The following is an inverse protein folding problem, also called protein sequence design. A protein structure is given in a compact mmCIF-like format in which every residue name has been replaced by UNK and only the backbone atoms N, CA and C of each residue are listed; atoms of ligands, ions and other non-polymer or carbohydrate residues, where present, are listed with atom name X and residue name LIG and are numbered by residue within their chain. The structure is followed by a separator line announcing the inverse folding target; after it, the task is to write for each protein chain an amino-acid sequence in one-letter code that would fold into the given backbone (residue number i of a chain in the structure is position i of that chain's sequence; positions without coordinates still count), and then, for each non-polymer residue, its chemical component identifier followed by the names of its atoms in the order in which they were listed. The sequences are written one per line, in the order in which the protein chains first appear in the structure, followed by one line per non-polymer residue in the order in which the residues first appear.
data_IF_036723430066
#
_entry.id   IF_036723430066
#
_cell.length_a   1.000
_cell.length_b   1.000
_cell.length_c   1.000
_cell.angle_alpha   90.00
_cell.angle_beta   90.00
_cell.angle_gamma   90.00
#
_symmetry.space_group_name_H-M   'P 1'
#
loop_
_entity.id
_entity.type
_entity.pdbx_description
1 polymer ?
#
# COMPACT_ATOMS: atom_id res chain seq x y z
N UNK A 1 18.28 11.79 7.49
CA UNK A 1 17.40 10.62 6.90
C UNK A 1 17.75 10.12 5.49
N UNK A 2 17.57 10.87 4.33
CA UNK A 2 17.70 10.62 2.85
C UNK A 2 19.30 10.58 2.68
N UNK A 3 19.95 10.90 2.80
CA UNK A 3 21.28 11.38 2.84
C UNK A 3 22.14 10.31 3.71
N UNK A 4 21.61 10.22 4.96
CA UNK A 4 22.37 9.33 5.84
C UNK A 4 22.17 7.56 4.99
N UNK A 5 20.31 7.63 4.33
CA UNK A 5 20.57 6.38 3.32
C UNK A 5 21.43 6.57 2.36
N UNK A 6 21.82 7.44 1.86
CA UNK A 6 23.23 7.59 0.38
C UNK A 6 24.47 7.09 1.37
N UNK A 7 24.35 7.77 2.22
CA UNK A 7 26.01 6.85 3.01
C UNK A 7 26.26 5.80 3.06
N UNK A 8 25.09 5.15 3.99
CA UNK A 8 25.04 3.49 3.75
C UNK A 8 24.96 3.16 2.53
N UNK A 9 24.63 3.35 1.16
CA UNK A 9 24.73 3.25 -0.33
C UNK A 9 26.31 3.29 -0.69
N UNK A 10 26.94 4.49 -0.53
CA UNK A 10 27.81 4.26 -0.57
C UNK A 10 29.09 3.63 -0.20
N UNK A 11 28.77 3.33 1.39
CA UNK A 11 29.66 2.48 2.10
C UNK A 11 29.60 1.43 1.79
N UNK A 12 28.57 0.87 1.19
CA UNK A 12 28.09 -0.67 0.74
C UNK A 12 28.68 -1.02 -1.15
N UNK A 13 29.74 0.70 -1.20
CA UNK A 13 30.26 0.30 -2.53
C UNK A 13 29.31 0.46 -3.45
N UNK A 14 28.11 1.26 -3.65
CA UNK A 14 27.03 1.27 -5.10
C UNK A 14 27.01 2.78 -5.32
N UNK A 15 28.13 3.24 -5.12
CA UNK A 15 28.30 4.84 -5.01
C UNK A 15 28.09 5.10 -6.85
N UNK A 16 28.48 4.07 -8.20
CA UNK A 16 28.33 4.39 -8.85
C UNK A 16 26.53 4.62 -9.60
N UNK A 17 25.65 3.88 -8.61
CA UNK A 17 24.33 4.08 -8.82
C UNK A 17 23.54 5.58 -7.96
N UNK A 18 24.22 5.94 -7.62
CA UNK A 18 23.92 6.68 -6.08
C UNK A 18 23.42 8.03 -7.01
N UNK A 19 23.19 8.85 -8.28
CA UNK A 19 22.52 9.47 -8.59
C UNK A 19 21.18 9.22 -9.40
N UNK A 20 21.28 7.71 -9.71
CA UNK A 20 20.47 7.09 -10.25
C UNK A 20 19.47 6.60 -9.14
N UNK A 21 19.88 6.14 -7.81
CA UNK A 21 19.21 5.55 -6.83
C UNK A 21 18.57 6.60 -6.13
N UNK A 22 19.26 7.95 -5.70
CA UNK A 22 18.43 8.95 -4.93
C UNK A 22 17.32 9.08 -5.52
N UNK A 23 16.53 9.12 -6.40
CA UNK A 23 15.24 9.36 -6.55
C UNK A 23 14.46 8.38 -6.57
N UNK A 24 14.63 6.94 -5.88
CA UNK A 24 14.02 5.77 -5.47
C UNK A 24 14.20 5.91 -3.90
N UNK A 25 14.36 6.69 -3.11
CA UNK A 25 14.36 6.85 -1.99
C UNK A 25 12.97 8.15 -1.94
N UNK A 26 12.23 6.73 -1.42
CA UNK A 26 10.61 7.39 -1.50
C UNK A 26 10.21 7.89 0.07
N UNK A 27 9.34 9.17 0.51
CA UNK A 27 8.72 9.15 1.67
C UNK A 27 7.68 8.47 2.35
N UNK A 28 7.43 8.21 2.77
CA UNK A 28 6.25 7.58 3.54
C UNK A 28 5.90 7.84 4.65
N UNK A 29 4.33 7.85 4.94
CA UNK A 29 4.07 7.85 6.41
C UNK A 29 3.53 6.54 6.61
N UNK A 30 4.17 6.10 7.33
CA UNK A 30 4.15 4.75 8.58
C UNK A 30 3.10 5.03 9.50
N UNK A 31 2.44 4.09 9.53
CA UNK A 31 0.63 4.01 10.06
C UNK A 31 1.04 3.45 11.37
N UNK A 32 0.97 3.89 12.15
CA UNK A 32 0.45 3.12 13.97
C UNK A 32 -1.11 3.11 14.50
N UNK A 33 -1.74 1.66 14.76
CA UNK A 33 -2.73 1.35 14.79
C UNK A 33 -3.07 1.39 16.46
N UNK A 34 -3.86 2.05 17.48
CA UNK A 34 -4.11 1.78 18.91
C UNK A 34 -5.97 1.64 18.48
N UNK A 35 -6.30 0.38 18.94
CA UNK A 35 -7.68 0.16 19.98
C UNK A 35 -8.65 1.37 20.06
N UNK A 36 -9.62 1.55 19.48
CA UNK A 36 -10.02 2.74 19.84
C UNK A 36 -11.53 2.27 19.85
N UNK A 37 -12.84 2.74 20.57
CA UNK A 37 -14.45 3.07 20.22
C UNK A 37 -14.60 3.86 19.43
N UNK A 38 -15.19 2.96 18.59
CA UNK A 38 -15.42 4.02 16.83
C UNK A 38 -16.82 4.98 17.45
N UNK A 39 -17.18 4.87 18.49
CA UNK A 39 -18.48 5.88 18.61
C UNK A 39 -17.69 7.42 19.16
N UNK A 40 -16.34 6.79 19.48
CA UNK A 40 -15.27 8.03 20.16
C UNK A 40 -14.86 9.19 18.77
N UNK A 41 -15.24 8.76 17.65
CA UNK A 41 -14.50 8.94 16.10
C UNK A 41 -15.56 10.18 16.26
N UNK A 42 -14.69 10.88 15.84
CA UNK A 42 -16.12 12.01 14.61
C UNK A 42 -15.88 11.85 13.03
N UNK A 43 -16.52 11.72 12.68
CA UNK A 43 -17.04 11.29 10.80
C UNK A 43 -16.22 11.67 10.11
N UNK A 44 -15.43 11.37 9.45
CA UNK A 44 -14.29 11.50 8.72
C UNK A 44 -12.90 11.50 9.13
N UNK A 45 -12.78 10.74 10.36
CA UNK A 45 -11.82 10.69 11.01
C UNK A 45 -10.87 9.55 10.53
N UNK A 46 -9.25 9.07 10.70
CA UNK A 46 -8.59 8.70 9.83
C UNK A 46 -9.11 7.20 11.28
N UNK A 47 -9.17 6.58 10.67
CA UNK A 47 -8.90 4.99 11.03
C UNK A 47 -9.01 3.44 9.90
N UNK A 48 -8.31 2.58 10.34
CA UNK A 48 -8.28 1.49 10.44
C UNK A 48 -9.24 0.60 10.61
N UNK A 49 -9.94 -0.35 10.30
CA UNK A 49 -11.29 -1.12 10.54
C UNK A 49 -12.76 -0.35 10.75
N UNK A 50 -13.32 -1.01 11.28
CA UNK A 50 -15.19 -0.54 11.52
C UNK A 50 -15.65 0.13 10.60
N UNK A 51 -16.50 0.63 10.74
CA UNK A 51 -17.61 1.16 9.82
C UNK A 51 -17.07 2.48 8.87
N UNK A 52 -17.44 2.41 7.08
CA UNK A 52 -16.79 3.69 6.94
C UNK A 52 -17.68 4.83 6.74
N UNK A 53 -16.96 6.09 6.77
CA UNK A 53 -18.04 7.41 6.80
C UNK A 53 -18.19 7.88 5.65
N UNK A 54 -18.97 7.43 4.78
CA UNK A 54 -20.00 7.56 3.33
C UNK A 54 -20.85 9.09 3.53
N UNK A 55 -20.54 9.21 2.00
CA UNK A 55 -21.25 10.37 1.54
C UNK A 55 -23.07 9.99 1.38
N UNK A 56 -23.86 10.12 1.68
CA UNK A 56 -25.36 9.57 1.54
C UNK A 56 -25.66 9.05 0.13
N UNK A 57 -26.19 7.86 0.09
CA UNK A 57 -26.43 7.18 -0.97
C UNK A 57 -25.53 7.24 -1.53
N UNK A 58 -23.64 7.04 -1.43
CA UNK A 58 -22.74 6.05 -2.26
C UNK A 58 -23.57 4.46 -2.16
N UNK A 59 -24.00 3.86 -3.30
CA UNK A 59 -23.62 2.49 -2.91
C UNK A 59 -21.90 1.78 -2.66
N UNK A 60 -21.97 0.48 -1.35
CA UNK A 60 -21.78 -0.13 -1.32
C UNK A 60 -20.24 -0.76 -2.01
N UNK A 61 -19.36 -0.84 -2.52
CA UNK A 61 -18.59 -1.60 -3.09
C UNK A 61 -18.74 -2.91 -3.22
N UNK A 62 -18.86 -3.71 -4.53
CA UNK A 62 -19.03 -5.26 -5.05
C UNK A 62 -18.25 -5.81 -5.72
N UNK A 63 -17.94 -6.82 -5.36
CA UNK A 63 -16.84 -7.53 -6.38
C UNK A 63 -17.65 -9.11 -6.87
N UNK A 64 -18.42 -8.93 -7.60
CA UNK A 64 -19.63 -10.09 -7.98
C UNK A 64 -20.75 -9.87 -6.91
N UNK A 65 -20.67 -11.14 -6.51
CA UNK A 65 -21.68 -11.04 -5.08
C UNK A 65 -21.35 -10.66 -3.68
N UNK A 66 -19.66 -10.69 -3.99
CA UNK A 66 -18.62 -10.78 -2.57
C UNK A 66 -18.87 -9.05 -2.38
N UNK A 67 -19.56 -8.44 -0.83
CA UNK A 67 -19.78 -6.94 -0.50
C UNK A 67 -18.24 -7.04 -0.51
N UNK A 68 -17.17 -5.88 -0.43
CA UNK A 68 -16.36 -5.91 -0.32
C UNK A 68 -16.00 -4.77 1.06
N UNK A 69 -14.91 -5.69 2.06
CA UNK A 69 -14.73 -5.15 3.31
C UNK A 69 -14.07 -4.00 3.16
N UNK A 70 -14.68 -2.99 4.18
CA UNK A 70 -13.96 -1.75 4.75
C UNK A 70 -12.47 -2.35 5.23
N UNK A 71 -11.46 -1.53 4.64
CA UNK A 71 -10.28 -1.75 5.63
C UNK A 71 -10.00 -0.56 5.88
N UNK A 72 -9.91 1.17 5.47
CA UNK A 72 -9.30 2.07 6.37
C UNK A 72 -10.41 3.35 6.03
N UNK A 73 -10.10 4.45 6.31
CA UNK A 73 -10.13 5.47 5.98
C UNK A 73 -9.17 6.98 6.09
N UNK A 74 -8.85 7.46 5.33
CA UNK A 74 -7.34 8.47 5.60
C UNK A 74 -7.64 9.53 5.26
N UNK A 75 -7.81 10.74 6.15
CA UNK A 75 -7.92 11.79 5.96
C UNK A 75 -6.63 13.10 5.98
N UNK A 76 -6.97 12.75 4.42
CA UNK A 76 -5.31 13.55 3.65
C UNK A 76 -5.11 15.09 4.82
N UNK A 77 -5.95 15.36 5.41
CA UNK A 77 -5.75 17.03 6.59
C UNK A 77 -5.10 16.39 7.72
N UNK A 78 -5.24 15.22 8.26
CA UNK A 78 -4.94 14.97 9.37
C UNK A 78 -2.97 13.90 9.49
N UNK A 79 -2.83 14.18 7.82
CA UNK A 79 -1.58 13.56 7.95
C UNK A 79 -0.32 14.29 8.10
N UNK A 80 0.90 14.08 8.62
CA UNK A 80 1.75 15.17 8.89
C UNK A 80 2.47 16.42 7.77
N UNK A 81 3.00 17.28 8.06
CA UNK A 81 3.64 17.97 6.80
C UNK A 81 4.81 16.68 5.97
N UNK A 82 4.62 17.18 4.59
CA UNK A 82 5.40 15.94 3.84
C UNK A 82 6.14 16.57 3.19
N UNK A 83 7.97 16.00 2.39
CA UNK A 83 8.35 16.40 2.17
C UNK A 83 8.04 16.51 0.68
N UNK A 84 6.92 15.87 0.20
CA UNK A 84 6.82 15.86 -1.57
C UNK A 84 5.20 16.05 -1.88
N UNK A 85 4.40 16.88 -2.52
CA UNK A 85 3.26 17.53 -2.84
C UNK A 85 2.75 16.36 -3.97
N UNK A 86 2.52 15.00 -3.74
CA UNK A 86 1.31 13.81 -4.55
C UNK A 86 0.15 13.59 -4.18
N UNK A 87 -0.24 14.14 -3.03
CA UNK A 87 -1.52 13.45 -2.53
C UNK A 87 -1.83 15.55 -2.34
N UNK A 88 -3.58 15.40 -2.67
CA UNK A 88 -4.19 16.53 -2.37
C UNK A 88 -4.21 16.94 -0.90
N UNK A 89 -3.83 17.70 -0.69
CA UNK A 89 -3.66 18.55 0.35
C UNK A 89 -5.34 18.24 1.88
N UNK A 90 -6.60 18.05 0.99
CA UNK A 90 -7.34 17.80 1.70
C UNK A 90 -8.32 16.62 0.74
N UNK A 91 -8.76 15.97 1.66
CA UNK A 91 -10.09 14.88 1.40
C UNK A 91 -10.05 13.82 2.05
N UNK A 92 -11.12 12.50 1.58
CA UNK A 92 -11.21 11.27 2.33
C UNK A 92 -10.78 10.19 1.88
N UNK A 93 -9.72 9.24 1.56
CA UNK A 93 -9.65 8.05 0.64
C UNK A 93 -9.86 7.12 1.67
N UNK A 94 -10.75 6.40 1.59
CA UNK A 94 -11.51 5.20 1.59
C UNK A 94 -10.92 4.00 0.89
N UNK A 95 -10.04 2.85 1.25
CA UNK A 95 -10.26 1.89 1.14
C UNK A 95 -10.84 0.18 1.40
N UNK A 96 -11.20 -0.71 0.44
CA UNK A 96 -12.10 -1.59 0.36
C UNK A 96 -11.59 -2.90 -0.46
N UNK A 97 -11.75 -3.93 -0.11
CA UNK A 97 -11.01 -5.36 -0.60
C UNK A 97 -12.07 -6.61 -0.20
N UNK A 98 -12.42 -7.23 -1.71
CA UNK A 98 -12.96 -8.61 -1.07
C UNK A 98 -12.00 -9.81 -0.31
N UNK A 99 -12.36 -9.08 0.54
CA UNK A 99 -11.35 -10.08 1.70
C UNK A 99 -12.13 -11.67 1.65
N UNK A 100 -13.66 -11.57 1.67
CA UNK A 100 -14.20 -13.25 1.85
C UNK A 100 -13.94 -14.11 0.46
N UNK A 101 -13.82 -13.65 -0.83
CA UNK A 101 -13.60 -13.80 -1.50
C UNK A 101 -11.82 -14.36 -2.31
N UNK A 102 -10.98 -13.92 -1.21
CA UNK A 102 -9.76 -14.28 -1.44
C UNK A 102 -9.80 -16.12 -1.18
N UNK A 103 -10.54 -16.16 -0.28
CA UNK A 103 -10.86 -17.96 0.20
C UNK A 103 -11.57 -18.43 -0.59
N UNK A 104 -12.61 -17.66 -1.15
CA UNK A 104 -13.50 -18.75 -1.76
C UNK A 104 -13.28 -18.72 -3.35
N UNK A 105 -13.28 -17.67 -4.18
CA UNK A 105 -13.70 -17.37 -5.39
C UNK A 105 -12.02 -17.49 -6.13
N UNK A 106 -11.84 -18.70 -7.02
CA UNK A 106 -10.49 -18.93 -7.82
C UNK A 106 -10.32 -17.80 -8.96
N UNK A 107 -11.29 -17.23 -9.24
CA UNK A 107 -10.76 -15.55 -10.50
C UNK A 107 -10.17 -14.76 -9.69
N UNK A 108 -10.39 -14.57 -8.50
CA UNK A 108 -10.34 -13.42 -7.27
C UNK A 108 -8.51 -12.68 -7.73
N UNK A 109 -7.84 -13.44 -8.22
CA UNK A 109 -6.32 -12.96 -8.05
C UNK A 109 -5.72 -12.66 -9.73
N UNK A 110 -7.26 -12.85 -10.97
CA UNK A 110 -7.11 -12.07 -12.23
C UNK A 110 -7.82 -11.25 -11.93
N UNK A 111 -8.34 -10.48 -11.22
CA UNK A 111 -9.30 -9.11 -11.01
C UNK A 111 -8.39 -7.99 -10.34
N UNK A 112 -8.83 -6.77 -11.14
CA UNK A 112 -8.18 -5.72 -10.51
C UNK A 112 -9.76 -4.98 -9.94
N UNK A 113 -10.44 -5.82 -9.51
CA UNK A 113 -12.13 -5.25 -9.22
C UNK A 113 -12.26 -5.81 -7.98
N UNK A 114 -11.74 -6.21 -7.60
CA UNK A 114 -11.63 -7.09 -5.66
C UNK A 114 -11.20 -6.09 -4.57
N UNK A 115 -10.10 -5.10 -5.31
CA UNK A 115 -9.98 -3.59 -4.55
C UNK A 115 -10.96 -2.25 -5.20
N UNK A 116 -10.84 -1.94 -3.98
CA UNK A 116 -12.09 -0.22 -4.70
C UNK A 116 -11.25 0.97 -3.54
N UNK A 117 -10.73 2.11 -4.21
CA UNK A 117 -10.08 3.15 -3.17
C UNK A 117 -11.74 4.36 -3.62
N UNK A 118 -12.38 4.74 -2.51
CA UNK A 118 -12.97 5.90 -3.15
C UNK A 118 -12.70 7.19 -2.67
N UNK A 119 -12.49 8.11 -3.42
CA UNK A 119 -11.96 9.21 -3.49
C UNK A 119 -13.40 10.45 -2.80
N UNK A 120 -13.02 10.84 -1.87
CA UNK A 120 -14.17 12.11 -1.55
C UNK A 120 -13.41 13.62 -1.05
N UNK A 121 -13.72 14.50 -2.29
CA UNK A 121 -12.45 15.62 -2.29
C UNK A 121 -12.64 16.61 -0.79
N UNK A 122 -13.91 16.95 -0.75
CA UNK A 122 -14.78 17.82 0.50
C UNK A 122 -14.80 16.88 1.26
N UNK A 123 -14.71 16.11 2.76
CA UNK A 123 -15.30 15.80 3.50
C UNK A 123 -16.53 16.46 4.42
N UNK A 124 -15.86 17.51 4.56
CA UNK A 124 -16.54 18.54 5.48
C UNK A 124 -17.81 18.88 4.96
N UNK A 125 -18.43 19.17 3.57
CA UNK A 125 -18.73 19.09 3.20
C UNK A 125 -19.89 17.93 2.31
N UNK A 126 -19.41 16.90 2.75
CA UNK A 126 -20.26 15.99 1.83
C UNK A 126 -21.04 14.81 2.76
N UNK A 127 -21.15 15.68 3.81
CA UNK A 127 -22.44 14.96 4.75
C UNK A 127 -22.36 14.17 5.05
N UNK A 128 -21.06 13.48 5.50
CA UNK A 128 -20.58 12.22 5.65
C UNK A 128 -21.10 11.80 7.23
N UNK A 129 -21.38 9.81 7.15
CA UNK A 129 -22.26 9.52 7.83
C UNK A 129 -21.68 8.16 7.93
N UNK A 130 -21.57 7.71 9.29
CA UNK A 130 -21.07 6.30 9.40
C UNK A 130 -22.29 5.09 8.82
N UNK A 131 -21.61 4.50 7.98
CA UNK A 131 -22.53 3.74 7.46
C UNK A 131 -22.42 2.15 7.21
N UNK A 132 -23.08 1.56 8.10
CA UNK A 132 -23.14 0.00 8.62
C UNK A 132 -22.59 -0.89 7.34
N UNK A 133 -21.84 -1.92 7.73
CA UNK A 133 -21.53 -2.97 6.14
C UNK A 133 -22.99 -3.86 5.74
N UNK A 134 -23.31 -4.38 4.87
CA UNK A 134 -24.07 -5.20 4.75
C UNK A 134 -24.30 -6.47 5.49
N UNK A 135 -24.80 -6.50 6.09
CA UNK A 135 -25.40 -8.08 7.31
C UNK A 135 -24.53 -9.23 6.52
N UNK A 136 -24.39 -9.38 5.09
CA UNK A 136 -23.87 -10.41 4.45
C UNK A 136 -21.89 -10.59 4.78
N UNK A 137 -21.76 -9.86 5.21
CA UNK A 137 -20.32 -9.39 5.63
C UNK A 137 -20.06 -10.11 7.35
N UNK A 138 -20.83 -10.34 7.86
CA UNK A 138 -21.24 -11.18 9.15
C UNK A 138 -20.88 -12.44 9.09
N UNK A 139 -21.35 -13.42 8.38
CA UNK A 139 -21.71 -14.61 7.70
C UNK A 139 -20.47 -15.17 7.27
N UNK A 140 -19.07 -14.86 7.14
CA UNK A 140 -17.76 -14.81 6.72
C UNK A 140 -17.07 -15.81 7.42
N UNK A 141 -16.18 -17.12 7.44
CA UNK A 141 -15.07 -17.57 7.87
C UNK A 141 -13.86 -17.14 6.92
N UNK A 142 -13.15 -17.29 7.58
CA UNK A 142 -12.60 -15.98 8.38
C UNK A 142 -13.30 -14.79 8.14
N UNK A 143 -13.69 -13.82 9.38
CA UNK A 143 -14.46 -12.58 9.74
C UNK A 143 -13.92 -12.09 8.21
N UNK A 144 -14.89 -10.98 7.70
CA UNK A 144 -14.13 -10.12 6.87
C UNK A 144 -14.89 -8.96 7.16
N UNK A 145 -15.51 -8.83 8.52
CA UNK A 145 -14.68 -6.90 8.64
C UNK A 145 -14.49 -6.71 10.40
N UNK A 146 -13.21 -5.97 10.09
CA UNK A 146 -12.76 -5.48 11.49
C UNK A 146 -12.70 -4.65 12.27
N UNK A 147 -11.82 -4.71 13.72
CA UNK A 147 -12.00 -3.83 14.34
C UNK A 147 -11.34 -2.52 14.32
N UNK A 148 -12.07 -1.57 14.63
CA UNK A 148 -11.89 -0.07 14.90
C UNK A 148 -10.32 0.69 15.76
N UNK A 149 -9.45 0.72 14.27
CA UNK A 149 -7.77 1.49 15.21
C UNK A 149 -8.08 3.09 15.02
N UNK A 150 -7.77 3.44 15.57
CA UNK A 150 -6.96 5.20 15.63
C UNK A 150 -5.85 5.21 14.99
N UNK A 151 -5.54 5.89 14.20
CA UNK A 151 -4.45 5.90 13.64
C UNK A 151 -3.29 7.26 14.16
N UNK A 152 -2.18 6.60 14.13
CA UNK A 152 -0.77 7.95 14.32
C UNK A 152 0.32 7.38 13.32
N UNK A 153 0.29 8.75 12.62
CA UNK A 153 1.94 8.82 11.81
C UNK A 153 2.95 9.41 12.11
N UNK A 154 3.85 8.37 11.61
CA UNK A 154 5.73 8.69 11.34
C UNK A 154 5.92 8.68 9.99
N UNK A 155 6.69 9.98 9.57
CA UNK A 155 7.28 10.30 8.47
C UNK A 155 8.53 9.53 7.78
N UNK A 156 8.80 9.37 7.20
CA UNK A 156 10.34 7.98 7.26
C UNK A 156 10.58 7.84 6.21
N UNK A 157 11.45 7.71 5.32
CA UNK A 157 12.19 7.33 4.24
C UNK A 157 12.19 5.77 4.36
N UNK A 158 12.07 5.61 2.99
CA UNK A 158 12.00 4.04 2.42
C UNK A 158 12.65 3.93 1.01
N UNK A 159 13.49 3.09 1.23
CA UNK A 159 13.96 1.78 -0.17
C UNK A 159 13.51 1.38 -0.82
N UNK A 160 13.30 0.79 -2.04
CA UNK A 160 12.83 0.30 -3.29
C UNK A 160 13.77 -1.66 -2.67
N UNK A 161 12.76 -2.16 -2.53
CA UNK A 161 13.13 -3.61 -2.43
C UNK A 161 14.41 -4.20 -3.58
N UNK A 162 15.20 -4.84 -3.03
CA UNK A 162 16.06 -5.18 -3.91
C UNK A 162 15.71 -6.24 -5.66
N UNK A 163 14.25 -6.98 -5.07
CA UNK A 163 13.61 -7.81 -6.25
C UNK A 163 13.28 -6.58 -7.63
N UNK A 164 13.01 -5.54 -6.96
CA UNK A 164 11.94 -4.44 -7.47
C UNK A 164 12.51 -3.87 -9.49
N UNK A 165 11.51 -3.82 -9.97
CA UNK A 165 12.15 -2.66 -11.28
C UNK A 165 12.90 -2.02 -11.16
N UNK A 166 12.46 -1.63 -10.06
CA UNK A 166 13.21 0.22 -9.79
C UNK A 166 14.69 0.00 -10.04
N UNK A 167 14.80 -1.51 -8.89
CA UNK A 167 16.55 -2.31 -9.05
C UNK A 167 16.83 -2.62 -10.03
N UNK A 168 16.41 -3.60 -10.31
CA UNK A 168 16.91 -3.87 -11.72
C UNK A 168 16.96 -2.86 -12.89
N UNK A 169 16.10 -1.88 -12.96
CA UNK A 169 16.09 -0.79 -14.16
C UNK A 169 17.76 -0.66 -13.97
N UNK A 170 18.21 -0.29 -12.56
CA UNK A 170 19.61 0.55 -12.42
C UNK A 170 20.82 -0.36 -12.66
N UNK A 171 20.51 -2.06 -13.34
CA UNK A 171 20.98 -2.62 -13.69
C UNK A 171 21.85 -3.74 -12.46
N UNK A 172 20.74 -3.59 -11.64
CA UNK A 172 21.54 -4.70 -10.60
C UNK A 172 20.36 -5.77 -10.34
N UNK A 173 20.45 -7.18 -10.54
CA UNK A 173 19.55 -7.58 -10.70
C UNK A 173 20.33 -9.12 -10.56
N UNK A 174 19.75 -10.55 -10.32
CA UNK A 174 20.76 -11.69 -10.32
C UNK A 174 20.88 -12.18 -11.59
N UNK A 175 20.36 -11.44 -13.06
CA UNK A 175 20.64 -12.50 -14.18
C UNK A 175 21.82 -10.77 -14.84
N UNK A 176 21.86 -9.81 -14.48
CA UNK A 176 22.90 -8.93 -15.16
C UNK A 176 23.85 -8.53 -13.62
N UNK A 177 23.61 -8.28 -13.23
CA UNK A 177 24.85 -7.73 -11.95
C UNK A 177 25.12 -8.39 -10.55
N UNK A 178 25.14 -9.52 -10.50
CA UNK A 178 24.87 -10.46 -9.69
C UNK A 178 25.42 -10.03 -8.27
N UNK A 179 26.85 -9.38 -8.36
CA UNK A 179 27.73 -8.69 -7.25
C UNK A 179 27.57 -7.67 -6.69
N UNK A 180 26.84 -6.67 -7.49
CA UNK A 180 26.13 -5.32 -7.00
C UNK A 180 24.35 -5.94 -6.35
N UNK A 181 23.57 -6.46 -6.83
CA UNK A 181 22.62 -7.06 -6.49
C UNK A 181 22.80 -7.49 -4.65
N UNK A 182 23.84 -8.29 -4.72
CA UNK A 182 23.93 -9.02 -3.44
C UNK A 182 24.43 -8.04 -2.38
N UNK A 183 25.38 -6.97 -3.01
CA UNK A 183 25.55 -5.77 -1.96
C UNK A 183 24.47 -5.06 -1.79
N UNK A 184 23.48 -4.83 -2.64
CA UNK A 184 22.35 -3.92 -2.64
C UNK A 184 21.71 -4.79 -1.29
N UNK A 185 21.39 -6.20 -1.28
CA UNK A 185 20.13 -7.07 -0.07
C UNK A 185 21.48 -7.13 0.77
N UNK A 186 22.43 -8.07 0.76
CA UNK A 186 23.25 -8.16 1.93
C UNK A 186 24.25 -7.19 2.67
N UNK A 187 24.35 -6.28 2.11
CA UNK A 187 24.78 -5.32 2.82
C UNK A 187 24.44 -3.84 3.19
N UNK A 188 23.88 -3.42 2.24
CA UNK A 188 22.55 -2.28 2.07
C UNK A 188 21.57 -2.48 2.50
N UNK A 189 20.55 -3.04 2.63
CA UNK A 189 19.45 -3.42 2.50
C UNK A 189 19.76 -3.93 4.49
N UNK A 190 20.68 -4.85 4.94
CA UNK A 190 20.65 -4.68 6.36
C UNK A 190 21.06 -3.69 7.10
N UNK A 191 21.88 -3.22 6.61
CA UNK A 191 22.56 -2.04 7.25
C UNK A 191 20.94 -0.76 7.60
N UNK A 192 20.16 -0.48 6.63
CA UNK A 192 18.99 0.54 6.51
C UNK A 192 18.26 -0.23 7.50
N UNK A 193 18.14 -1.54 7.30
CA UNK A 193 16.92 -2.02 8.28
C UNK A 193 17.77 -2.32 9.68
N UNK A 194 18.98 -2.28 10.14
CA UNK A 194 19.35 -2.11 11.32
C UNK A 194 19.24 -1.03 11.82
N UNK A 195 19.87 0.40 11.20
CA UNK A 195 19.70 1.50 11.54
C UNK A 195 18.28 2.35 11.63
N UNK A 196 17.13 2.06 11.21
CA UNK A 196 15.90 2.66 11.06
C UNK A 196 15.15 1.85 11.19
N UNK A 197 15.29 0.23 11.46
CA UNK A 197 14.10 -0.36 12.16
C UNK A 197 13.46 0.44 13.48
N UNK A 198 12.47 0.27 13.40
CA UNK A 198 10.88 0.89 14.17
C UNK A 198 10.83 -0.30 15.27
N UNK A 199 11.02 -0.25 16.49
CA UNK A 199 10.38 -0.96 17.47
C UNK A 199 9.40 -2.46 17.63
N UNK A 200 8.18 -0.97 17.39
CA UNK A 200 7.36 -1.92 16.76
C UNK A 200 7.25 -2.83 14.64
N UNK A 201 6.87 -4.32 14.77
CA UNK A 201 6.97 -4.44 13.63
C UNK A 201 6.03 -4.27 12.92
N UNK A 202 5.33 -3.47 12.68
CA UNK A 202 3.94 -3.55 12.23
C UNK A 202 4.54 -2.50 10.79
N UNK A 203 4.08 -3.08 9.82
CA UNK A 203 4.70 -2.21 8.19
C UNK A 203 3.32 -2.06 7.91
N UNK A 204 2.33 -1.19 8.43
CA UNK A 204 1.40 -0.45 7.89
C UNK A 204 1.74 1.20 7.39
N UNK A 205 1.53 1.39 6.09
CA UNK A 205 1.93 2.40 5.34
C UNK A 205 0.98 3.07 4.55
N UNK A 206 1.29 4.62 4.65
CA UNK A 206 0.89 5.28 3.18
C UNK A 206 1.78 5.58 2.86
N UNK A 207 1.88 5.66 0.92
CA UNK A 207 3.41 5.89 0.20
C UNK A 207 4.39 5.05 0.77
N UNK A 208 5.58 5.68 -0.22
CA UNK A 208 7.09 5.04 -0.22
C UNK A 208 7.20 4.13 -1.19
N UNK A 209 8.01 3.47 -0.70
CA UNK A 209 8.06 1.74 -1.31
C UNK A 209 7.66 0.39 -0.13
N UNK A 210 7.59 -0.41 -1.05
CA UNK A 210 6.91 -1.34 -0.23
C UNK A 210 7.94 -2.10 0.69
N UNK A 211 7.11 -2.81 1.42
CA UNK A 211 7.91 -3.85 2.33
C UNK A 211 7.07 -5.68 1.46
N UNK A 212 7.63 -5.79 0.85
CA UNK A 212 7.11 -6.87 -0.01
C UNK A 212 7.56 -8.66 1.00
N UNK A 213 6.79 -9.55 1.09
CA UNK A 213 6.70 -10.89 1.49
C UNK A 213 7.38 -11.91 0.17
N UNK A 214 6.50 -11.98 -0.87
CA UNK A 214 7.14 -12.85 -1.73
C UNK A 214 8.25 -12.22 -3.63
N UNK A 215 8.56 -11.27 -3.07
CA UNK A 215 9.15 -10.25 -3.87
C UNK A 215 8.66 -9.27 -5.29
N UNK A 216 8.86 -8.69 -6.19
CA UNK A 216 8.23 -7.70 -7.18
C UNK A 216 6.80 -7.77 -7.07
N UNK A 217 6.10 -6.34 -7.39
CA UNK A 217 4.80 -6.08 -7.44
C UNK A 217 4.35 -5.28 -8.61
N UNK A 218 5.65 -5.09 -9.23
CA UNK A 218 5.47 -3.18 -10.03
C UNK A 218 5.16 -4.40 -11.48
N UNK A 219 5.57 -5.82 -12.12
CA UNK A 219 5.40 -6.45 -13.02
C UNK A 219 4.06 -6.68 -12.85
N UNK A 220 3.45 -7.19 -11.37
CA UNK A 220 2.55 -7.98 -11.47
C UNK A 220 1.10 -6.77 -11.71
N UNK A 221 1.05 -5.52 -11.17
CA UNK A 221 0.47 -4.60 -11.29
C UNK A 221 0.07 -3.92 -12.51
N UNK A 222 1.48 -4.08 -13.86
CA UNK A 222 1.42 -3.97 -15.28
C UNK A 222 0.42 -5.05 -15.87
N UNK A 223 0.64 -5.99 -15.78
CA UNK A 223 -0.17 -7.33 -16.46
C UNK A 223 -1.49 -7.16 -15.92
N UNK A 224 -2.14 -7.51 -14.38
CA UNK A 224 -3.38 -6.74 -13.79
C UNK A 224 -4.43 -5.62 -14.83
N UNK A 225 -3.30 -4.32 -14.85
CA UNK A 225 -4.27 -3.26 -15.16
C UNK A 225 -4.33 -3.49 -16.62
N UNK A 226 -3.57 -4.17 -17.29
CA UNK A 226 -3.62 -4.28 -18.71
C UNK A 226 -2.66 -5.62 -19.45
N UNK A 227 -3.94 -6.92 -19.71
CA UNK A 227 -3.48 -8.37 -19.34
C UNK A 227 -3.47 -8.75 -21.31
N UNK A 228 -3.68 -7.61 -22.07
CA UNK A 228 -2.84 -7.64 -23.35
C UNK A 228 -1.17 -7.41 -23.36
N UNK A 229 -0.39 -6.75 -22.48
CA UNK A 229 1.11 -6.83 -22.02
C UNK A 229 1.56 -7.69 -22.21
N UNK A 230 2.68 -8.22 -23.25
CA UNK A 230 3.64 -9.23 -23.20
C UNK A 230 4.53 -9.09 -22.01
N UNK A 231 4.12 -10.32 -21.69
CA UNK A 231 5.45 -10.39 -20.38
C UNK A 231 6.15 -10.31 -20.30
N UNK A 232 7.31 -11.02 -21.82
CA UNK A 232 8.55 -10.33 -22.37
C UNK A 232 9.01 -9.45 -23.03
N UNK A 233 8.20 -8.33 -22.97
CA UNK A 233 8.57 -6.62 -23.65
C UNK A 233 9.16 -6.00 -22.82
N UNK A 234 10.60 -5.74 -22.86
CA UNK A 234 11.28 -4.51 -22.10
C UNK A 234 10.52 -3.34 -21.84
N UNK A 235 9.83 -3.16 -22.71
CA UNK A 235 8.89 -1.94 -22.59
C UNK A 235 7.92 -1.82 -21.58
N UNK A 236 7.51 -3.19 -21.28
CA UNK A 236 6.42 -3.71 -20.19
C UNK A 236 7.43 -3.07 -18.53
N UNK A 237 8.63 -3.24 -18.87
CA UNK A 237 9.45 -3.11 -17.34
C UNK A 237 9.26 -1.94 -17.40
N UNK A 238 9.82 -1.08 -18.39
CA UNK A 238 9.76 0.56 -17.89
C UNK A 238 8.62 0.92 -17.76
N UNK A 239 7.17 0.40 -17.87
CA UNK A 239 5.98 0.87 -17.52
C UNK A 239 5.96 0.48 -16.36
N UNK A 240 6.26 -0.68 -15.63
CA UNK A 240 6.39 -1.52 -14.11
C UNK A 240 6.64 -0.29 -13.73
N UNK A 241 7.85 0.31 -13.89
CA UNK A 241 8.37 1.24 -13.17
C UNK A 241 7.64 2.33 -12.15
N UNK A 242 6.25 3.16 -13.32
CA UNK A 242 5.58 3.63 -12.90
C UNK A 242 4.63 3.82 -12.05
N UNK A 243 4.35 2.35 -11.36
CA UNK A 243 3.76 2.08 -10.47
C UNK A 243 4.19 2.11 -8.59
N UNK A 244 3.52 2.86 -8.11
CA UNK A 244 3.51 3.73 -6.63
C UNK A 244 2.83 2.87 -5.70
N UNK A 245 3.57 2.50 -4.69
CA UNK A 245 2.48 1.78 -3.34
C UNK A 245 1.92 3.25 -2.71
N UNK A 246 0.58 3.09 -2.93
CA UNK A 246 -0.37 4.11 -2.75
C UNK A 246 -0.58 4.00 -0.73
N UNK A 247 -1.09 2.01 -0.19
CA UNK A 247 -1.28 2.30 0.63
C UNK A 247 -0.96 0.58 0.94
N UNK A 248 -0.58 0.33 2.51
CA UNK A 248 -0.14 -0.89 2.56
C UNK A 248 -0.55 -1.22 4.04
N UNK A 249 -1.47 -2.50 4.16
CA UNK A 249 -1.69 -2.71 5.31
C UNK A 249 -1.80 -4.13 5.23
N UNK A 250 -1.10 -4.60 6.98
CA UNK A 250 -0.58 -6.05 7.78
C UNK A 250 -1.49 -6.48 8.28
N UNK A 251 -1.39 -8.31 8.27
CA UNK A 251 -1.40 -8.65 9.40
C UNK A 251 -1.97 -8.65 10.48
N UNK A 252 -2.89 -7.97 11.53
CA UNK A 252 -2.80 -7.76 12.66
C UNK A 252 -3.98 -7.98 13.73
N UNK A 253 -4.24 -9.01 13.71
CA UNK A 253 -5.13 -9.64 14.58
C UNK A 253 -5.64 -9.18 15.96
N UNK A 254 -4.70 -9.14 16.47
CA UNK A 254 -5.24 -8.87 17.91
C UNK A 254 -5.56 -8.07 17.95
N UNK A 255 -5.50 -6.41 17.08
CA UNK A 255 -6.01 -5.26 17.05
C UNK A 255 -6.95 -4.57 16.20
N UNK A 256 -6.87 -5.15 14.90
CA UNK A 256 -7.76 -5.33 14.28
C UNK A 256 -8.53 -6.17 13.37
N UNK A 257 -8.44 -7.44 13.72
CA UNK A 257 -8.76 -8.56 13.25
C UNK A 257 -8.35 -9.08 12.17
N UNK A 258 -7.38 -8.46 10.99
CA UNK A 258 -7.56 -8.63 10.21
C UNK A 258 -5.79 -9.45 9.33
N UNK A 259 -6.31 -10.87 8.94
CA UNK A 259 -5.13 -11.68 8.41
C UNK A 259 -5.42 -12.03 7.33
N UNK A 260 -3.98 -12.07 6.70
CA UNK A 260 -4.42 -12.13 5.40
C UNK A 260 -3.68 -13.46 4.70
N UNK A 261 -4.28 -14.25 4.38
CA UNK A 261 -3.49 -15.72 3.81
C UNK A 261 -3.26 -16.36 5.18
N UNK A 262 -1.73 -16.82 4.68
CA UNK A 262 -0.78 -16.92 6.36
C UNK A 262 0.16 -15.84 6.59
N UNK A 263 -0.01 -15.21 7.35
CA UNK A 263 0.31 -13.55 8.15
C UNK A 263 1.16 -12.63 6.65
N UNK A 264 -0.03 -12.69 5.85
CA UNK A 264 0.79 -11.36 4.56
C UNK A 264 -0.17 -10.79 4.78
N UNK A 265 0.00 -9.35 3.87
CA UNK A 265 -0.02 -8.01 3.75
C UNK A 265 -1.06 -7.74 2.61
N UNK A 266 -1.59 -6.70 2.24
CA UNK A 266 -2.19 -6.11 1.15
C UNK A 266 -1.55 -4.83 0.80
N UNK A 267 -1.03 -4.74 -0.26
CA UNK A 267 -0.43 -3.63 -0.99
C UNK A 267 -1.01 -3.00 -2.29
N UNK A 268 -1.90 -1.77 -1.84
CA UNK A 268 -2.71 -1.41 -3.10
C UNK A 268 -1.79 -0.40 -3.87
N UNK A 269 -1.89 -0.37 -5.09
CA UNK A 269 -0.74 0.08 -6.24
C UNK A 269 -1.20 1.25 -7.05
N UNK A 270 -0.59 2.12 -7.49
CA UNK A 270 -1.43 3.42 -8.04
C UNK A 270 -0.21 3.42 -9.54
N UNK A 271 -1.10 3.74 -10.76
CA UNK A 271 0.00 4.85 -11.51
C UNK A 271 0.69 5.89 -11.25
N UNK A 272 2.02 6.19 -11.49
CA UNK A 272 2.14 7.61 -11.05
C UNK A 272 1.33 8.76 -11.21
N UNK A 273 0.86 8.34 -12.98
CA UNK A 273 0.12 9.59 -13.70
C UNK A 273 -1.18 9.88 -13.11
N UNK A 274 -1.48 8.27 -12.78
CA UNK A 274 -2.84 8.71 -11.55
C UNK A 274 -2.94 9.16 -10.69
N UNK A 275 -1.96 8.75 -9.46
CA UNK A 275 -1.90 9.20 -8.47
C UNK A 275 -1.56 11.31 -8.74
N UNK A 276 -0.87 11.35 -9.63
CA UNK A 276 -0.83 12.81 -9.48
C UNK A 276 -1.94 13.76 -10.32
N UNK A 277 -2.97 13.07 -10.88
CA UNK A 277 -4.59 13.29 -11.44
C UNK A 277 -5.02 13.30 -10.15
N UNK A 278 -4.74 12.44 -9.00
CA UNK A 278 -6.03 12.37 -8.06
C UNK A 278 -7.27 11.01 -8.92
N UNK A 279 -6.45 10.37 -9.73
CA UNK A 279 -7.47 9.50 -10.17
C UNK A 279 -7.40 7.45 -9.24
N UNK A 280 -7.83 7.64 -8.18
CA UNK A 280 -7.99 6.65 -7.06
C UNK A 280 -8.93 5.37 -7.87
N UNK A 281 -9.46 5.38 -8.99
CA UNK A 281 -10.24 4.21 -9.70
C UNK A 281 -9.45 3.37 -10.63
N UNK A 282 -7.85 3.90 -10.42
CA UNK A 282 -7.05 3.47 -11.04
C UNK A 282 -5.76 2.78 -10.49
N UNK A 283 -6.49 2.18 -9.12
CA UNK A 283 -5.73 1.29 -7.61
C UNK A 283 -5.58 -0.16 -8.11
N UNK A 284 -4.82 -0.55 -7.99
CA UNK A 284 -4.80 -2.26 -8.11
C UNK A 284 -4.32 -3.15 -6.60
N UNK A 285 -4.53 -3.95 -6.20
CA UNK A 285 -4.29 -4.52 -4.78
C UNK A 285 -3.68 -5.66 -5.29
N UNK A 286 -2.75 -6.09 -4.59
CA UNK A 286 -1.49 -7.45 -4.61
C UNK A 286 -1.73 -7.64 -3.12
N UNK A 287 -2.19 -8.80 -2.69
CA UNK A 287 -2.17 -9.83 -1.51
C UNK A 287 -0.38 -10.64 -1.54
N UNK A 288 0.33 -10.40 -0.58
CA UNK A 288 1.07 -11.65 -0.58
C UNK A 288 0.99 -11.85 0.64
N UNK A 289 1.47 -13.52 1.00
CA UNK A 289 1.74 -14.10 2.37
C UNK A 289 2.68 -15.58 2.47
N UNK A 290 3.04 -15.84 3.48
CA UNK A 290 4.52 -16.90 3.58
C UNK A 290 4.94 -17.03 5.08
#
# INVERSE_FOLDING_TARGET
MKQEILSLFHEAGLSRYAERFEPLIRPSFRIFTHPVDEEALSPGSSKIGGCPDLPAGTPWPYWKSYPLSFLAQINLAELPPFPENILPERGLLLFFFAAAAMYDDKDFYDSVETARVLFVPDPDGAGLKRTAPPEELDDYDPPARFSPCSLRYLVEWTVPPGESCDIEQLGMSWNENRDDFDRYWEVFGQRVEERFLHPDDMKNRLLGCPDPIQGDMQRECQLLADPSTDRNDQAALRRATRWRLLFQVDSEVEKTGMMWGDVGRLYFWIEQEALERGDFSRVVCIEQCG
#
